data_IF_125582795121
#
_entry.id   IF_125582795121
#
_cell.length_a   1.000
_cell.length_b   1.000
_cell.length_c   1.000
_cell.angle_alpha   90.00
_cell.angle_beta   90.00
_cell.angle_gamma   90.00
#
_symmetry.space_group_name_H-M   'P 1'
#
loop_
_entity.id
_entity.type
_entity.pdbx_description
1 polymer ?
#
# COMPACT_ATOMS: atom_id res chain seq x y z
N UNK A 1 0.49 -35.38 7.01
CA UNK A 1 0.26 -34.14 8.01
C UNK A 1 -1.46 -33.51 7.32
N UNK A 2 -2.06 -33.38 8.52
CA UNK A 2 -3.70 -32.99 7.81
C UNK A 2 -3.60 -31.73 7.52
N UNK A 3 -3.71 -31.42 6.70
CA UNK A 3 -4.42 -29.76 5.69
C UNK A 3 -5.42 -29.47 6.74
N UNK A 4 -5.73 -28.49 7.93
CA UNK A 4 -6.67 -28.07 8.29
C UNK A 4 -6.84 -26.49 7.64
N UNK A 5 -8.31 -26.63 7.13
CA UNK A 5 -8.39 -25.05 6.49
C UNK A 5 -9.26 -24.42 7.27
N UNK A 6 -9.05 -22.84 7.39
CA UNK A 6 -8.99 -22.13 8.90
C UNK A 6 -9.67 -21.09 7.80
N UNK A 7 -11.11 -20.44 7.79
CA UNK A 7 -11.58 -19.19 7.52
C UNK A 7 -11.69 -18.43 8.79
N UNK A 8 -10.44 -17.11 7.94
CA UNK A 8 -10.27 -16.16 8.70
C UNK A 8 -10.56 -14.92 8.41
N UNK A 9 -11.58 -14.45 9.38
CA UNK A 9 -12.44 -13.35 8.84
C UNK A 9 -10.80 -11.74 9.40
N UNK A 10 -10.67 -10.92 8.12
CA UNK A 10 -9.84 -10.50 8.36
C UNK A 10 -10.30 -8.73 8.85
N UNK A 11 -11.66 -8.56 8.78
CA UNK A 11 -12.43 -7.03 9.37
C UNK A 11 -12.31 -7.70 11.04
N UNK A 12 -12.20 -8.56 11.66
CA UNK A 12 -12.95 -8.94 12.77
C UNK A 12 -11.36 -8.01 13.83
N UNK A 13 -11.99 -7.65 15.24
CA UNK A 13 -11.09 -6.85 15.40
C UNK A 13 -10.48 -8.24 16.38
N UNK A 14 -9.12 -7.90 16.89
CA UNK A 14 -8.59 -8.70 18.03
C UNK A 14 -9.47 -8.96 19.00
N UNK A 15 -9.37 -10.36 20.05
CA UNK A 15 -9.89 -10.22 20.96
C UNK A 15 -8.56 -10.10 22.20
N UNK A 16 -9.54 -9.20 23.42
CA UNK A 16 -8.43 -8.73 24.37
C UNK A 16 -7.26 -9.45 24.57
N UNK A 17 -7.13 -11.02 24.51
CA UNK A 17 -6.67 -12.36 24.54
C UNK A 17 -5.57 -12.23 23.56
N UNK A 18 -5.51 -12.02 22.55
CA UNK A 18 -5.25 -12.01 21.22
C UNK A 18 -4.27 -10.60 21.05
N UNK A 19 -4.70 -9.44 21.59
CA UNK A 19 -4.16 -8.55 21.90
C UNK A 19 -2.94 -8.21 22.89
N UNK A 20 -3.16 -8.91 24.03
CA UNK A 20 -2.05 -9.31 25.31
C UNK A 20 -1.07 -10.16 24.78
N UNK A 21 -1.48 -11.37 23.54
CA UNK A 21 -0.57 -12.14 23.26
C UNK A 21 0.76 -11.36 22.10
N UNK A 22 0.44 -10.73 21.57
CA UNK A 22 1.27 -9.67 20.52
C UNK A 22 1.65 -8.48 21.38
N UNK A 23 1.45 -8.19 22.53
CA UNK A 23 2.22 -7.54 23.14
C UNK A 23 2.96 -8.26 24.53
N UNK A 24 2.71 -9.75 24.22
CA UNK A 24 4.34 -10.28 24.97
C UNK A 24 5.11 -10.98 24.20
N UNK A 25 4.54 -11.17 23.46
CA UNK A 25 5.64 -11.83 21.73
C UNK A 25 6.49 -10.55 21.47
N UNK A 26 6.17 -9.23 21.40
CA UNK A 26 7.27 -8.01 21.45
C UNK A 26 8.35 -8.23 22.56
N UNK A 27 8.04 -9.01 22.79
CA UNK A 27 8.88 -8.98 24.61
C UNK A 27 10.34 -10.14 24.57
N UNK A 28 9.64 -11.02 23.55
CA UNK A 28 9.98 -12.53 23.54
C UNK A 28 11.53 -11.80 23.02
N UNK A 29 12.76 -12.76 22.73
CA UNK A 29 14.29 -12.79 22.31
C UNK A 29 13.95 -13.43 20.75
N UNK A 30 14.36 -12.76 19.68
CA UNK A 30 14.34 -12.94 18.59
C UNK A 30 15.24 -14.81 18.66
N UNK A 31 15.20 -15.32 18.54
CA UNK A 31 15.99 -16.56 18.21
C UNK A 31 15.75 -16.91 17.24
N UNK A 32 17.00 -17.55 16.28
CA UNK A 32 17.14 -18.05 15.35
C UNK A 32 17.55 -19.55 15.09
N UNK A 33 16.71 -20.65 14.55
CA UNK A 33 16.56 -21.91 14.46
C UNK A 33 16.96 -22.56 13.15
N UNK A 34 16.95 -24.01 13.24
CA UNK A 34 17.39 -24.59 11.68
C UNK A 34 16.58 -24.45 10.45
N UNK A 35 15.16 -23.90 11.40
CA UNK A 35 14.11 -23.86 9.94
C UNK A 35 13.70 -21.88 10.01
N UNK A 36 14.45 -21.36 10.55
CA UNK A 36 14.39 -19.94 10.54
C UNK A 36 15.04 -19.07 10.95
N UNK A 37 16.51 -19.68 9.90
CA UNK A 37 17.63 -18.86 10.16
C UNK A 37 18.12 -17.33 10.07
N UNK A 38 18.92 -17.04 10.14
CA UNK A 38 19.46 -15.61 10.19
C UNK A 38 19.66 -15.19 8.80
N UNK A 39 19.37 -13.93 8.15
CA UNK A 39 19.17 -13.52 6.97
C UNK A 39 20.64 -12.90 7.16
N UNK A 40 20.97 -13.92 6.00
CA UNK A 40 23.03 -13.58 5.26
C UNK A 40 22.68 -11.87 5.24
N UNK A 41 24.15 -10.90 4.99
CA UNK A 41 23.96 -10.15 4.60
C UNK A 41 23.70 -9.70 3.43
N UNK A 42 23.97 -10.64 2.26
CA UNK A 42 23.67 -10.50 1.42
C UNK A 42 22.09 -10.60 0.70
N UNK A 43 21.52 -11.35 1.65
CA UNK A 43 19.80 -11.11 1.00
C UNK A 43 19.47 -10.19 1.98
N UNK A 44 19.80 -9.35 2.64
CA UNK A 44 19.12 -8.44 3.51
C UNK A 44 19.74 -7.07 2.35
N UNK A 45 20.33 -7.33 1.27
CA UNK A 45 20.81 -6.23 0.47
C UNK A 45 20.04 -6.24 -0.70
N UNK A 46 19.81 -7.78 -1.39
CA UNK A 46 18.70 -7.57 -2.03
C UNK A 46 16.99 -7.47 -1.81
N UNK A 47 16.92 -7.15 0.19
CA UNK A 47 15.28 -6.71 0.02
C UNK A 47 15.27 -5.39 -0.03
N UNK A 48 16.64 -4.72 0.42
CA UNK A 48 16.93 -3.19 0.28
C UNK A 48 16.88 -2.54 -0.69
N UNK A 49 16.91 -3.51 -1.92
CA UNK A 49 16.81 -2.94 -3.33
C UNK A 49 15.66 -3.15 -3.82
N UNK A 50 14.84 -4.22 -3.95
CA UNK A 50 13.39 -4.38 -4.15
C UNK A 50 12.72 -3.30 -3.32
N UNK A 51 13.10 -3.18 -1.89
CA UNK A 51 12.23 -1.70 -1.17
C UNK A 51 12.51 -0.71 -1.65
N UNK A 52 13.65 -0.22 -2.33
CA UNK A 52 14.88 1.39 -2.66
C UNK A 52 13.63 1.39 -4.37
N UNK A 53 13.46 0.27 -5.14
CA UNK A 53 12.53 0.34 -6.36
C UNK A 53 11.18 0.57 -6.33
N UNK A 54 10.41 0.17 -5.23
CA UNK A 54 9.22 0.29 -4.67
C UNK A 54 8.86 1.88 -3.97
N UNK A 55 9.77 2.18 -3.46
CA UNK A 55 9.57 3.63 -2.79
C UNK A 55 9.88 4.41 -4.40
N UNK A 56 11.06 3.89 -5.12
CA UNK A 56 11.23 4.73 -6.61
C UNK A 56 9.24 5.19 -7.03
N UNK A 57 8.90 3.65 -7.58
CA UNK A 57 7.79 3.96 -8.38
C UNK A 57 6.67 4.40 -7.25
N UNK A 58 6.70 4.10 -5.95
CA UNK A 58 5.50 5.13 -5.49
C UNK A 58 5.89 6.41 -5.13
N UNK A 59 6.93 7.02 -5.37
CA UNK A 59 7.43 8.06 -5.38
C UNK A 59 6.27 9.52 -6.34
N UNK A 60 5.12 9.84 -5.88
CA UNK A 60 4.13 10.97 -6.50
C UNK A 60 4.89 11.86 -6.97
N UNK A 61 4.83 12.26 -7.87
CA UNK A 61 5.25 13.60 -8.76
C UNK A 61 3.73 14.63 -8.66
N UNK A 62 4.41 16.09 -8.21
CA UNK A 62 3.38 16.86 -7.84
C UNK A 62 3.27 17.75 -9.28
N UNK A 63 1.99 17.40 -9.73
CA UNK A 63 1.70 18.60 -10.91
C UNK A 63 0.36 19.85 -10.77
N UNK A 64 1.46 20.81 -11.13
CA UNK A 64 0.10 21.91 -11.29
C UNK A 64 -0.86 22.30 -12.16
N UNK A 65 -2.09 21.92 -12.48
CA UNK A 65 -3.23 22.55 -13.12
C UNK A 65 -4.19 23.58 -13.43
N UNK A 66 -4.69 23.91 -13.67
CA UNK A 66 -5.50 25.38 -13.98
C UNK A 66 -6.60 24.38 -14.61
N UNK A 67 -7.70 24.67 -13.76
CA UNK A 67 -9.43 23.81 -13.82
C UNK A 67 -9.94 25.15 -14.20
N UNK A 68 -11.21 25.10 -14.78
CA UNK A 68 -12.39 26.32 -14.84
C UNK A 68 -12.99 26.47 -13.47
N UNK A 69 -13.81 27.18 -12.97
CA UNK A 69 -14.29 26.99 -11.74
C UNK A 69 -15.47 25.92 -11.86
N UNK A 70 -15.83 25.73 -12.69
CA UNK A 70 -17.36 24.34 -12.55
C UNK A 70 -15.89 23.14 -12.53
N UNK A 71 -15.29 22.91 -13.05
CA UNK A 71 -14.33 21.60 -12.95
C UNK A 71 -14.24 21.39 -11.39
N UNK A 72 -13.57 22.83 -10.86
CA UNK A 72 -12.66 22.95 -9.43
C UNK A 72 -14.00 22.62 -8.55
N UNK A 73 -15.52 23.40 -8.90
CA UNK A 73 -16.77 23.16 -7.98
C UNK A 73 -17.05 21.37 -7.74
N UNK A 74 -17.15 20.93 -8.99
CA UNK A 74 -17.10 19.36 -9.27
C UNK A 74 -16.28 18.22 -7.64
N UNK A 75 -15.20 18.66 -8.38
CA UNK A 75 -13.81 18.03 -7.88
C UNK A 75 -13.92 18.47 -6.62
N UNK A 76 -14.34 19.52 -5.82
CA UNK A 76 -14.66 19.57 -4.28
C UNK A 76 -14.94 18.89 -3.44
N UNK A 77 -16.54 18.92 -4.54
CA UNK A 77 -18.30 17.85 -4.22
C UNK A 77 -17.58 16.37 -3.86
N UNK A 78 -16.66 16.25 -4.16
CA UNK A 78 -16.67 14.67 -3.61
C UNK A 78 -15.83 14.58 -2.54
N UNK A 79 -15.78 15.34 -1.50
CA UNK A 79 -15.58 15.41 -0.26
C UNK A 79 -14.53 15.34 0.39
N UNK A 80 -13.63 15.33 1.41
CA UNK A 80 -12.67 15.45 2.29
C UNK A 80 -11.78 14.41 1.76
N UNK A 81 -10.76 14.26 0.69
CA UNK A 81 -9.45 13.85 0.40
C UNK A 81 -9.88 13.57 -1.48
N UNK A 82 -10.99 14.98 -1.97
CA UNK A 82 -11.18 14.58 -3.19
C UNK A 82 -9.65 14.90 -4.03
N UNK A 83 -8.87 15.12 -3.45
CA UNK A 83 -7.24 15.36 -4.65
C UNK A 83 -6.64 14.31 -4.76
N UNK A 84 -7.19 12.94 -3.47
CA UNK A 84 -5.96 11.57 -3.92
C UNK A 84 -7.92 10.96 -4.70
N UNK A 85 -8.51 11.52 -4.80
CA UNK A 85 -9.72 10.78 -6.15
C UNK A 85 -9.39 11.26 -7.26
N UNK A 86 -8.78 12.65 -7.65
CA UNK A 86 -8.88 13.02 -8.65
C UNK A 86 -7.39 12.79 -9.16
N UNK A 87 -6.24 12.10 -8.26
CA UNK A 87 -4.95 11.37 -8.61
C UNK A 87 -5.28 10.53 -9.55
N UNK A 88 -6.46 9.61 -8.77
CA UNK A 88 -6.67 8.12 -9.04
C UNK A 88 -7.29 8.65 -10.54
N UNK A 89 -8.43 9.40 -10.81
CA UNK A 89 -8.71 9.85 -12.14
C UNK A 89 -7.91 10.18 -13.15
N UNK A 90 -6.83 10.84 -12.57
CA UNK A 90 -6.02 11.15 -13.84
C UNK A 90 -5.18 10.12 -14.08
N UNK A 91 -4.66 9.25 -13.23
CA UNK A 91 -4.05 7.76 -13.62
C UNK A 91 -4.57 6.66 -14.28
N UNK A 92 -5.61 6.59 -14.20
CA UNK A 92 -6.75 5.89 -14.74
C UNK A 92 -6.90 6.30 -16.36
N UNK A 93 -7.12 7.80 -16.75
CA UNK A 93 -7.33 8.52 -18.06
C UNK A 93 -5.63 8.55 -18.52
N UNK A 94 -4.66 8.61 -18.02
CA UNK A 94 -3.61 8.33 -18.43
C UNK A 94 -3.21 7.17 -18.97
N UNK A 95 -3.43 6.38 -18.46
CA UNK A 95 -3.34 4.66 -18.82
C UNK A 95 -4.48 4.13 -19.87
N UNK A 96 -5.29 4.91 -20.42
CA UNK A 96 -6.22 4.64 -21.63
C UNK A 96 -5.48 5.01 -22.53
N UNK A 97 -5.78 4.81 -23.95
CA UNK A 97 -4.90 5.11 -25.30
C UNK A 97 -6.31 5.60 -25.91
N UNK A 98 -7.54 5.60 -25.72
CA UNK A 98 -8.68 5.99 -26.27
C UNK A 98 -8.79 7.25 -25.65
N UNK A 99 -8.63 7.72 -24.44
CA UNK A 99 -8.89 8.99 -23.56
C UNK A 99 -7.89 10.18 -24.14
N UNK A 100 -6.36 9.35 -24.65
CA UNK A 100 -5.09 10.06 -24.58
C UNK A 100 -5.50 11.00 -26.13
N UNK A 101 -5.73 9.66 -27.64
CA UNK A 101 -6.07 10.02 -28.76
C UNK A 101 -6.79 11.22 -29.04
N UNK A 102 -8.26 10.89 -27.89
CA UNK A 102 -9.16 12.48 -28.10
C UNK A 102 -8.57 13.79 -27.59
N UNK A 103 -7.75 13.39 -26.51
CA UNK A 103 -7.11 14.91 -26.21
C UNK A 103 -5.86 15.40 -26.62
N UNK A 104 -5.56 14.46 -27.81
CA UNK A 104 -4.17 15.33 -28.72
C UNK A 104 -4.38 15.32 -29.93
#
# INVERSE_FOLDING_TARGET
>A
MAIKKVNIDVKKKPTKKQTEMIKAAKNLPVTFDEDSPELTPDQLKRFRRISEEKNEDRRKGTVTLRLTPRALRKAKSLGKGYTSVLSRILEDALDDPQVIESHL
#
